data_IF_662874740031
#
_entry.id   IF_662874740031
#
_cell.length_a   1.000
_cell.length_b   1.000
_cell.length_c   1.000
_cell.angle_alpha   90.00
_cell.angle_beta   90.00
_cell.angle_gamma   90.00
#
_symmetry.space_group_name_H-M   'P 1'
#
loop_
_entity.id
_entity.type
_entity.pdbx_description
1 polymer ?
#
# COMPACT_ATOMS: atom_id res chain seq x y z
N UNK A 1 -28.72 -0.76 17.45
CA UNK A 1 -27.60 -1.07 16.67
C UNK A 1 -26.71 -0.18 17.38
N UNK A 2 -25.77 -0.74 17.60
CA UNK A 2 -24.89 -0.30 18.30
C UNK A 2 -23.78 1.00 17.42
N UNK A 3 -22.98 1.71 18.30
CA UNK A 3 -21.70 2.35 17.11
C UNK A 3 -20.85 2.02 16.27
N UNK A 4 -20.25 0.90 16.78
CA UNK A 4 -19.96 0.16 16.21
C UNK A 4 -20.20 -0.70 14.68
N UNK A 5 -21.55 -1.33 14.96
CA UNK A 5 -21.98 -1.59 14.08
C UNK A 5 -22.50 -0.44 13.16
N UNK A 6 -22.75 0.63 12.98
CA UNK A 6 -23.08 1.79 12.32
C UNK A 6 -21.53 2.12 11.43
N UNK A 7 -20.75 2.16 12.39
CA UNK A 7 -19.19 2.25 11.58
C UNK A 7 -19.00 1.09 10.75
N UNK A 8 -19.14 0.17 10.95
CA UNK A 8 -18.45 -1.01 9.86
C UNK A 8 -19.64 -1.06 9.23
N UNK A 9 -20.56 -0.38 9.04
CA UNK A 9 -21.86 -1.11 8.21
C UNK A 9 -21.54 0.05 6.86
N UNK A 10 -20.93 1.32 7.33
CA UNK A 10 -20.25 2.36 6.74
C UNK A 10 -18.86 2.05 6.16
N UNK A 11 -17.97 1.54 6.43
CA UNK A 11 -16.61 1.01 6.14
C UNK A 11 -17.37 -0.08 4.70
N UNK A 12 -18.07 -1.12 4.54
CA UNK A 12 -18.78 -2.52 4.00
C UNK A 12 -18.94 -1.65 2.80
N UNK A 13 -20.16 -0.68 2.83
CA UNK A 13 -20.63 0.65 1.92
C UNK A 13 -19.54 1.31 1.05
N UNK A 14 -18.39 1.92 1.68
CA UNK A 14 -17.44 2.18 1.24
C UNK A 14 -16.29 0.95 0.52
N UNK A 15 -15.52 0.22 0.92
CA UNK A 15 -15.33 -1.33 -0.47
C UNK A 15 -15.95 -1.55 -0.82
N UNK A 16 -17.52 -1.58 -0.71
CA UNK A 16 -18.46 -1.93 -2.14
C UNK A 16 -18.25 -0.65 -3.39
N UNK A 17 -17.65 0.76 -2.77
CA UNK A 17 -18.05 1.40 -3.94
C UNK A 17 -16.79 1.53 -4.68
N UNK A 18 -15.65 1.25 -3.57
CA UNK A 18 -14.16 1.07 -4.60
C UNK A 18 -14.02 -0.67 -5.41
N UNK A 19 -14.82 -1.59 -5.00
CA UNK A 19 -14.71 -2.68 -5.64
C UNK A 19 -15.72 -2.69 -7.03
N UNK A 20 -16.32 -1.46 -6.97
CA UNK A 20 -17.23 -1.20 -8.03
C UNK A 20 -16.66 -0.57 -9.37
N UNK A 21 -15.73 0.51 -8.55
CA UNK A 21 -14.68 1.26 -9.42
C UNK A 21 -13.44 0.44 -9.91
N UNK A 22 -13.09 -0.78 -9.51
CA UNK A 22 -11.76 -1.71 -9.98
C UNK A 22 -13.13 -2.41 -10.77
N UNK A 23 -14.15 -2.97 -10.41
CA UNK A 23 -15.03 -4.16 -11.77
C UNK A 23 -14.90 -3.05 -13.02
N UNK A 24 -15.68 -1.74 -12.76
CA UNK A 24 -15.53 -1.35 -14.54
C UNK A 24 -13.74 -1.04 -15.23
N UNK A 25 -13.12 -0.81 -14.33
CA UNK A 25 -11.91 -0.87 -14.37
C UNK A 25 -11.34 -2.78 -15.34
N UNK A 26 -11.60 -3.39 -14.28
CA UNK A 26 -11.58 -5.11 -15.13
C UNK A 26 -12.18 -5.27 -16.27
N UNK A 27 -13.43 -4.54 -16.65
CA UNK A 27 -14.21 -4.73 -17.32
C UNK A 27 -14.16 -3.79 -18.54
N UNK A 28 -12.75 -2.85 -18.89
CA UNK A 28 -12.94 -2.17 -19.65
C UNK A 28 -11.69 -1.67 -20.34
N UNK A 29 -10.67 -2.46 -19.41
CA UNK A 29 -8.96 -2.29 -19.40
C UNK A 29 -8.53 -3.69 -19.79
N UNK A 30 -8.26 -4.32 -20.91
CA UNK A 30 -7.75 -6.00 -20.56
C UNK A 30 -6.60 -6.35 -20.09
N UNK A 31 -5.74 -5.42 -19.69
CA UNK A 31 -4.70 -5.27 -18.56
C UNK A 31 -5.25 -6.02 -17.14
N UNK A 32 -6.37 -6.19 -16.59
CA UNK A 32 -7.27 -6.44 -15.71
C UNK A 32 -7.69 -7.37 -15.92
N UNK A 33 -7.90 -8.21 -15.23
CA UNK A 33 -8.35 -9.88 -15.53
C UNK A 33 -9.78 -10.09 -14.82
N UNK A 34 -9.35 -9.95 -13.10
CA UNK A 34 -10.44 -10.53 -12.38
C UNK A 34 -10.37 -9.68 -11.27
N UNK A 35 -11.27 -9.86 -10.23
CA UNK A 35 -11.72 -9.18 -8.98
C UNK A 35 -12.06 -10.14 -7.81
N UNK A 36 -11.56 -9.80 -6.93
CA UNK A 36 -12.14 -10.49 -5.84
C UNK A 36 -12.33 -9.60 -4.50
N UNK A 37 -13.70 -9.73 -3.80
CA UNK A 37 -14.23 -9.00 -2.70
C UNK A 37 -13.97 -9.65 -1.59
N UNK A 38 -13.53 -9.03 -0.44
CA UNK A 38 -13.54 -9.97 0.84
C UNK A 38 -12.83 -11.21 0.53
N UNK A 39 -11.42 -11.13 0.29
CA UNK A 39 -10.33 -12.21 -0.18
C UNK A 39 -10.13 -12.59 1.19
N UNK A 40 -9.90 -14.17 1.23
CA UNK A 40 -9.17 -14.48 2.31
C UNK A 40 -8.14 -15.44 2.07
N UNK A 41 -7.55 -15.07 1.07
CA UNK A 41 -6.87 -15.79 0.09
C UNK A 41 -5.20 -15.30 0.43
N UNK A 42 -5.66 -13.38 0.69
CA UNK A 42 -4.44 -12.56 0.80
C UNK A 42 -4.65 -12.12 2.43
N UNK A 43 -3.47 -11.84 2.92
CA UNK A 43 -3.81 -11.07 4.05
C UNK A 43 -4.20 -9.49 4.39
N UNK A 44 -4.30 -9.22 3.08
CA UNK A 44 -5.09 -7.66 2.67
C UNK A 44 -6.59 -7.82 2.40
N UNK A 45 -7.38 -7.14 3.18
CA UNK A 45 -9.17 -8.08 3.11
C UNK A 45 -9.90 -7.68 2.06
N UNK A 46 -9.90 -6.55 1.43
CA UNK A 46 -10.63 -5.36 1.04
C UNK A 46 -11.11 -5.81 -0.39
N UNK A 47 -10.19 -5.94 -1.43
CA UNK A 47 -10.55 -6.00 -2.91
C UNK A 47 -9.34 -6.70 -3.40
N UNK A 48 -9.33 -7.65 -4.01
CA UNK A 48 -7.68 -7.76 -4.57
C UNK A 48 -8.27 -8.10 -5.77
N UNK A 49 -7.13 -7.17 -6.81
CA UNK A 49 -7.07 -7.35 -8.80
C UNK A 49 -6.00 -8.26 -9.09
N UNK A 50 -6.44 -8.72 -9.83
CA UNK A 50 -5.23 -9.68 -11.14
C UNK A 50 -5.54 -9.12 -11.85
N UNK A 51 -3.77 -8.92 -12.51
CA UNK A 51 -3.63 -8.12 -13.55
C UNK A 51 -3.02 -9.53 -14.68
N UNK A 52 -2.74 -8.83 -16.20
CA UNK A 52 -2.70 -9.97 -17.22
C UNK A 52 -1.29 -10.51 -16.83
N UNK A 53 -0.46 -9.61 -16.16
CA UNK A 53 1.32 -9.83 -16.14
C UNK A 53 1.13 -10.48 -14.71
N UNK A 54 0.15 -11.21 -13.96
CA UNK A 54 0.44 -11.68 -12.98
C UNK A 54 0.48 -11.02 -12.09
N UNK A 55 0.82 -9.86 -11.90
CA UNK A 55 0.45 -8.77 -10.67
C UNK A 55 -0.48 -8.64 -10.18
N UNK A 56 -0.45 -8.31 -8.72
CA UNK A 56 -2.05 -8.21 -7.99
C UNK A 56 -1.73 -6.95 -7.66
N UNK A 57 -2.54 -6.63 -7.26
CA UNK A 57 -3.38 -4.70 -6.63
C UNK A 57 -4.28 -5.59 -5.41
N UNK A 58 -3.84 -5.37 -4.26
CA UNK A 58 -4.34 -5.87 -2.79
C UNK A 58 -5.25 -4.39 -2.37
N UNK A 59 -6.02 -4.29 -1.86
CA UNK A 59 -6.72 -2.80 -1.80
C UNK A 59 -7.11 -2.96 -0.31
N UNK A 60 -7.06 -1.86 0.82
CA UNK A 60 -6.86 -1.69 1.93
C UNK A 60 -8.00 -0.33 2.11
N UNK A 61 -9.41 -0.87 2.43
CA UNK A 61 -10.43 0.39 2.85
C UNK A 61 -10.55 0.67 3.91
N UNK A 62 -10.16 1.57 4.44
CA UNK A 62 -10.85 2.08 5.70
C UNK A 62 -11.56 3.90 5.19
N UNK A 63 -13.03 3.95 5.63
CA UNK A 63 -13.49 4.92 5.32
C UNK A 63 -12.95 6.21 5.99
N UNK A 64 -13.51 6.10 7.10
CA UNK A 64 -12.94 7.51 8.28
C UNK A 64 -12.06 6.83 9.63
N UNK A 65 -11.66 7.60 9.89
CA UNK A 65 -10.59 7.48 11.28
C UNK A 65 -12.21 7.56 12.37
N UNK A 66 -12.12 7.02 13.40
CA UNK A 66 -13.02 7.10 14.39
C UNK A 66 -13.38 8.68 15.07
N UNK A 67 -12.76 9.61 14.86
CA UNK A 67 -12.84 10.74 15.49
C UNK A 67 -12.82 11.96 14.02
N UNK A 68 -12.96 11.45 12.76
CA UNK A 68 -12.49 11.92 11.50
C UNK A 68 -11.18 12.92 10.97
N UNK A 69 -10.11 12.30 12.07
CA UNK A 69 -8.86 13.67 11.89
C UNK A 69 -8.50 12.08 10.50
N UNK A 70 -7.37 12.75 10.31
CA UNK A 70 -6.00 12.04 9.48
C UNK A 70 -5.81 10.88 10.24
N UNK A 71 -5.44 9.84 9.24
CA UNK A 71 -4.52 8.41 9.73
C UNK A 71 -3.01 9.00 9.89
N UNK A 72 -3.07 8.15 11.11
CA UNK A 72 -1.85 7.97 11.73
C UNK A 72 -1.32 6.56 12.00
N UNK A 73 0.28 6.41 11.78
CA UNK A 73 0.70 5.21 11.26
C UNK A 73 0.22 4.16 12.33
N UNK A 74 -0.25 4.81 13.41
CA UNK A 74 -0.59 3.76 14.78
C UNK A 74 -1.76 3.37 14.63
N UNK A 75 -2.83 4.61 13.97
CA UNK A 75 -4.30 3.98 13.73
C UNK A 75 -4.39 2.48 12.30
N UNK A 76 -3.39 2.83 11.22
CA UNK A 76 -3.15 1.62 10.39
C UNK A 76 -1.90 0.64 11.19
N UNK A 77 -1.66 0.04 12.04
CA UNK A 77 -0.51 -0.51 12.35
C UNK A 77 -0.90 -2.25 12.09
N UNK A 78 -1.83 -2.20 12.23
CA UNK A 78 -2.62 -3.93 11.74
C UNK A 78 -2.73 -3.82 10.33
N UNK A 79 -2.89 -2.92 9.66
CA UNK A 79 -2.97 -3.21 8.13
C UNK A 79 -1.65 -2.78 7.49
N UNK A 80 -0.76 -2.05 7.92
CA UNK A 80 0.80 -2.23 7.86
C UNK A 80 1.26 -3.28 7.73
N UNK A 81 1.53 -4.08 8.98
CA UNK A 81 1.78 -5.44 8.79
C UNK A 81 1.12 -6.24 7.98
N UNK A 82 0.06 -6.19 7.91
CA UNK A 82 -0.35 -7.32 7.12
C UNK A 82 0.29 -7.36 5.39
N UNK A 83 0.55 -5.52 4.81
CA UNK A 83 0.78 -5.17 3.99
C UNK A 83 2.07 -5.53 3.64
N UNK A 84 3.03 -5.49 4.63
CA UNK A 84 4.19 -5.62 5.02
C UNK A 84 4.58 -8.04 4.25
N UNK A 85 3.82 -7.99 5.23
CA UNK A 85 3.84 -9.85 5.43
C UNK A 85 3.03 -10.09 3.53
N UNK A 86 2.04 -9.59 3.03
CA UNK A 86 2.14 -10.20 2.04
C UNK A 86 2.95 -9.14 0.70
N UNK A 87 3.42 -7.94 0.76
CA UNK A 87 5.16 -7.88 -0.24
C UNK A 87 5.72 -8.95 0.38
N UNK A 88 6.21 -9.18 1.25
CA UNK A 88 7.26 -10.35 1.57
C UNK A 88 7.16 -11.50 0.74
N UNK A 89 5.87 -12.35 1.17
CA UNK A 89 5.47 -13.14 -0.03
C UNK A 89 4.96 -13.32 -1.15
N UNK A 90 4.64 -11.87 -1.87
CA UNK A 90 4.10 -11.81 -2.88
C UNK A 90 4.77 -10.83 -3.09
N UNK A 91 6.50 -10.84 -3.87
CA UNK A 91 7.01 -9.24 -4.31
C UNK A 91 6.30 -8.41 -5.56
N UNK A 92 5.81 -9.48 -6.82
CA UNK A 92 4.65 -8.43 -7.51
C UNK A 92 3.48 -7.92 -7.13
N UNK A 93 3.19 -8.29 -5.67
CA UNK A 93 1.96 -7.40 -5.55
C UNK A 93 2.27 -5.87 -5.25
N UNK A 94 1.11 -5.30 -5.00
CA UNK A 94 0.89 -3.86 -4.42
C UNK A 94 0.11 -3.67 -3.65
N UNK A 95 0.14 -3.20 -2.50
CA UNK A 95 -1.18 -2.50 -1.44
C UNK A 95 -1.09 -1.25 -1.73
N UNK A 96 -2.75 -0.86 -1.92
CA UNK A 96 -3.63 0.54 -2.11
C UNK A 96 -4.34 0.51 -0.58
N UNK A 97 -3.89 1.53 0.08
CA UNK A 97 -4.90 1.73 1.11
C UNK A 97 -5.92 3.06 0.25
N UNK A 98 -7.03 2.80 0.92
CA UNK A 98 -8.46 3.94 0.38
C UNK A 98 -9.05 4.11 1.55
N UNK A 99 -9.20 5.87 1.58
CA UNK A 99 -9.95 6.04 2.87
C UNK A 99 -10.33 7.81 2.39
N UNK A 100 -11.63 8.18 2.94
CA UNK A 100 -12.00 9.17 2.66
C UNK A 100 -11.13 10.55 3.59
N UNK A 101 -10.54 9.97 4.93
CA UNK A 101 -9.96 11.24 5.11
C UNK A 101 -8.69 10.60 5.45
N UNK A 102 -7.55 11.68 5.38
CA UNK A 102 -6.26 11.91 5.03
C UNK A 102 -5.27 11.19 5.48
N UNK A 103 -4.46 10.36 5.12
CA UNK A 103 -3.09 9.91 6.05
C UNK A 103 -2.40 10.89 6.34
N UNK A 104 -2.34 11.74 6.59
CA UNK A 104 -1.83 12.64 7.36
C UNK A 104 -0.20 13.09 7.17
N UNK A 105 0.89 12.85 8.10
CA UNK A 105 2.14 12.49 7.84
C UNK A 105 2.68 11.37 6.86
N UNK A 106 1.65 10.31 6.73
CA UNK A 106 2.18 9.23 5.62
C UNK A 106 1.66 9.89 4.42
N UNK A 107 0.63 10.79 4.22
CA UNK A 107 0.39 11.63 2.78
C UNK A 107 0.92 12.27 2.24
N UNK A 108 2.03 13.46 3.68
CA UNK A 108 3.23 14.01 3.87
C UNK A 108 4.77 13.15 3.24
N UNK A 109 4.50 12.57 3.84
CA UNK A 109 5.83 11.79 3.20
C UNK A 109 6.02 11.21 2.03
N UNK A 110 5.03 10.87 1.42
CA UNK A 110 4.71 10.27 0.19
C UNK A 110 4.52 11.38 -0.70
N UNK A 111 4.04 12.71 -0.38
CA UNK A 111 4.50 13.65 -1.49
C UNK A 111 5.92 14.07 -1.80
N UNK A 112 6.55 14.37 -0.41
CA UNK A 112 7.64 14.09 -0.40
C UNK A 112 8.46 13.52 -1.20
N UNK A 113 8.54 12.26 -1.25
CA UNK A 113 9.16 10.87 -2.37
C UNK A 113 9.17 11.57 -3.26
N UNK A 114 7.93 12.14 -4.02
CA UNK A 114 7.81 11.84 -5.60
C UNK A 114 9.21 12.56 -6.08
N UNK A 115 9.22 13.65 -5.48
CA UNK A 115 11.02 14.40 -6.23
C UNK A 115 12.03 13.82 -6.57
N UNK A 116 11.85 12.53 -5.35
CA UNK A 116 13.15 11.98 -5.40
C UNK A 116 13.59 10.82 -6.49
N UNK A 117 14.32 10.56 -7.29
CA UNK A 117 14.18 9.63 -7.76
C UNK A 117 14.92 8.15 -7.84
N UNK A 118 14.88 8.60 -6.68
CA UNK A 118 15.31 6.95 -6.01
C UNK A 118 15.83 7.10 -4.63
N UNK A 119 15.53 5.99 -3.72
CA UNK A 119 15.60 5.71 -2.80
C UNK A 119 17.17 6.30 -1.75
N UNK A 120 17.97 6.28 -1.90
CA UNK A 120 19.22 6.60 -1.76
C UNK A 120 19.44 8.84 -1.86
N UNK A 121 18.41 9.01 -2.61
CA UNK A 121 18.39 10.26 -2.70
C UNK A 121 17.22 11.18 -2.06
N UNK A 122 15.97 10.19 -1.75
CA UNK A 122 14.97 10.55 -0.96
C UNK A 122 15.60 10.57 0.78
N UNK A 123 16.29 9.52 0.96
CA UNK A 123 16.82 8.68 2.51
C UNK A 123 18.02 10.24 2.65
N UNK A 124 18.76 10.45 1.89
CA UNK A 124 19.77 11.81 1.66
C UNK A 124 18.93 13.17 1.97
N UNK A 125 17.63 13.13 1.84
CA UNK A 125 17.12 14.79 1.72
C UNK A 125 16.35 14.45 2.83
N UNK A 126 15.99 13.81 4.01
CA UNK A 126 14.90 13.42 4.75
C UNK A 126 15.20 15.04 5.65
N UNK A 127 13.99 15.47 6.15
CA UNK A 127 13.86 16.39 6.72
C UNK A 127 13.49 15.77 8.27
N UNK A 128 14.20 16.78 9.66
CA UNK A 128 13.59 16.06 10.81
C UNK A 128 12.16 15.05 11.26
N UNK A 129 10.90 16.05 10.83
CA UNK A 129 9.73 15.39 10.63
C UNK A 129 9.20 14.06 9.15
N UNK A 130 10.16 14.00 8.19
CA UNK A 130 10.24 13.03 7.51
C UNK A 130 10.80 11.79 7.97
N UNK A 131 12.16 12.00 8.95
CA UNK A 131 12.89 11.02 9.76
C UNK A 131 12.39 10.37 10.54
N UNK A 132 11.38 11.21 11.18
CA UNK A 132 10.55 10.51 12.29
C UNK A 132 9.71 9.71 11.70
N UNK A 133 8.78 10.39 10.74
CA UNK A 133 7.80 9.22 9.70
C UNK A 133 7.82 8.28 9.61
N UNK A 134 9.39 8.51 8.92
CA UNK A 134 9.57 7.09 8.00
C UNK A 134 10.19 6.30 8.93
N UNK A 135 10.92 6.42 9.95
CA UNK A 135 11.18 5.49 11.10
C UNK A 135 10.04 4.72 11.79
N UNK A 136 9.18 5.46 11.96
CA UNK A 136 7.99 5.27 12.77
C UNK A 136 7.20 3.84 11.99
N UNK A 137 7.60 4.31 10.31
CA UNK A 137 6.67 3.34 9.22
C UNK A 137 7.75 1.63 9.31
N UNK A 138 9.04 2.29 8.98
CA UNK A 138 9.87 1.36 9.59
C UNK A 138 9.84 0.29 10.50
N UNK A 139 9.25 0.50 11.64
CA UNK A 139 9.29 -0.05 12.71
C UNK A 139 7.88 -1.17 12.76
N UNK A 140 7.31 -0.79 11.21
CA UNK A 140 6.81 -2.54 10.64
C UNK A 140 7.45 -3.15 10.06
N UNK A 141 8.04 -4.08 10.18
CA UNK A 141 9.27 -5.26 9.73
C UNK A 141 9.07 -5.43 8.53
N UNK A 142 9.88 -5.00 7.47
CA UNK A 142 9.97 -4.99 6.30
C UNK A 142 9.13 -4.06 5.70
N UNK A 143 8.25 -2.88 5.83
CA UNK A 143 8.47 -1.65 5.47
C UNK A 143 9.37 -0.91 5.23
N UNK A 144 10.90 -1.26 5.46
CA UNK A 144 11.73 -0.73 5.31
C UNK A 144 11.86 -0.14 3.76
N UNK A 145 11.18 -0.36 3.05
CA UNK A 145 11.33 0.14 1.02
C UNK A 145 9.82 1.01 1.04
N UNK A 146 9.96 2.16 1.18
CA UNK A 146 8.74 3.07 0.45
C UNK A 146 9.66 3.10 -0.77
N UNK A 147 9.72 1.95 -2.14
CA UNK A 147 10.57 2.33 -3.46
C UNK A 147 9.26 2.76 -4.05
N UNK A 148 9.19 4.06 -4.92
CA UNK A 148 8.71 4.75 -6.29
C UNK A 148 7.21 4.47 -6.26
N UNK A 149 6.63 5.47 -5.57
CA UNK A 149 5.37 5.76 -6.22
C UNK A 149 5.52 6.45 -7.49
N UNK A 150 5.48 6.01 -8.52
CA UNK A 150 4.84 6.46 -10.24
C UNK A 150 3.31 7.17 -10.23
N UNK A 151 2.88 8.04 -9.98
CA UNK A 151 1.81 8.90 -10.11
C UNK A 151 0.31 7.84 -9.79
N UNK A 152 -0.28 7.77 -9.15
CA UNK A 152 -2.17 8.41 -9.28
C UNK A 152 -2.54 9.63 -8.92
N UNK A 153 -3.40 10.36 -9.81
CA UNK A 153 -3.70 11.77 -9.40
C UNK A 153 -4.78 11.86 -8.25
N UNK A 154 -5.07 11.61 -6.92
CA UNK A 154 -5.67 12.30 -6.17
C UNK A 154 -5.36 12.20 -4.78
N UNK A 155 -5.40 13.07 -3.75
CA UNK A 155 -4.45 13.10 -2.17
C UNK A 155 -5.08 12.12 -1.39
N UNK A 156 -5.71 10.73 -2.23
CA UNK A 156 -7.11 10.11 -1.40
C UNK A 156 -6.51 8.81 -1.71
N UNK A 157 -4.97 8.10 -1.95
CA UNK A 157 -4.57 6.93 -2.02
C UNK A 157 -2.90 7.18 -2.32
N UNK A 158 -2.46 6.22 -1.15
CA UNK A 158 -1.26 5.83 -1.19
C UNK A 158 -1.41 4.00 -1.39
N UNK A 159 -0.30 3.81 -1.93
CA UNK A 159 0.36 2.76 -2.37
C UNK A 159 1.50 2.22 -1.57
N UNK A 160 1.69 0.81 -1.91
CA UNK A 160 3.63 0.11 -1.53
C UNK A 160 3.41 -0.69 -2.46
N UNK A 161 4.16 -0.62 -3.07
CA UNK A 161 5.45 -2.25 -3.72
C UNK A 161 6.79 -2.35 -3.55
N UNK A 162 6.65 -3.34 -3.63
CA UNK A 162 8.22 -3.95 -3.28
C UNK A 162 8.71 -3.66 -4.70
N UNK A 163 9.62 -2.91 -5.38
CA UNK A 163 10.68 -3.22 -6.55
C UNK A 163 11.69 -3.59 -6.71
N UNK A 164 12.51 -4.46 -6.11
CA UNK A 164 13.96 -5.16 -6.52
C UNK A 164 14.06 -5.98 -5.76
N UNK A 165 14.60 -7.02 -7.27
CA UNK A 165 15.19 -8.35 -7.11
C UNK A 165 16.17 -8.67 -5.26
N UNK A 166 16.05 -9.73 -4.87
CA UNK A 166 16.73 -10.10 -3.80
C UNK A 166 18.08 -9.88 -4.70
N UNK A 167 18.69 -8.82 -3.92
CA UNK A 167 20.82 -8.81 -4.05
C UNK A 167 21.32 -10.14 -4.08
N UNK A 168 21.25 -11.02 -5.27
CA UNK A 168 21.91 -12.12 -5.55
C UNK A 168 22.68 -12.47 -4.71
N UNK A 169 23.03 -13.68 -3.51
CA UNK A 169 24.43 -14.29 -3.38
C UNK A 169 25.31 -13.53 -3.97
N UNK A 170 26.37 -13.75 -3.85
CA UNK A 170 27.57 -13.87 -4.48
C UNK A 170 27.75 -14.59 -5.01
N UNK A 171 28.35 -14.57 -6.42
CA UNK A 171 28.12 -15.85 -7.34
C UNK A 171 29.79 -16.24 -6.93
N UNK A 172 30.00 -17.93 -6.91
CA UNK A 172 31.41 -17.96 -6.36
C UNK A 172 32.28 -17.73 -7.50
N UNK A 173 33.23 -17.11 -7.68
CA UNK A 173 34.25 -17.12 -7.83
C UNK A 173 34.86 -18.02 -8.88
N UNK A 174 34.30 -18.19 -10.09
CA UNK A 174 35.14 -19.63 -10.67
C UNK A 174 36.45 -19.10 -10.98
N UNK A 175 37.84 -19.17 -10.05
CA UNK A 175 38.84 -18.79 -10.88
C UNK A 175 39.10 -20.09 -11.41
N UNK A 176 40.09 -19.83 -12.70
CA UNK A 176 40.12 -20.69 -13.33
C UNK A 176 41.18 -20.27 -14.72
N UNK A 177 42.24 -20.22 -15.02
CA UNK A 177 42.90 -19.89 -16.14
C UNK A 177 42.54 -20.44 -16.96
#
# INVERSE_FOLDING_TARGET
>A
MSTAGIYSNRGDSYQTLIAFDWALTVLSDPGFQWLEIDSTDYPVDDVVIGKSDGSLICCQCKKNQTDFRPWSIADLADELDKASRLLAGTPQAQVRFYSRNNFGKLAKLREYSIPHGNEAGYRANLTGEHTKTDGDLAAHEQIGRIEKLAGIADGRLFQIRDTFPPTSEAAPQTNEP
#
